data_IF_437754690058
#
_entry.id   IF_437754690058
#
_cell.length_a   1.000
_cell.length_b   1.000
_cell.length_c   1.000
_cell.angle_alpha   90.00
_cell.angle_beta   90.00
_cell.angle_gamma   90.00
#
_symmetry.space_group_name_H-M   'P 1'
#
loop_
_entity.id
_entity.type
_entity.pdbx_description
1 polymer ?
#
# COMPACT_ATOMS: atom_id res chain seq x y z
N UNK A 1 36.24 3.84 7.97
CA UNK A 1 35.77 3.32 8.90
C UNK A 1 34.81 2.07 8.20
N UNK A 2 35.50 1.02 8.22
CA UNK A 2 34.45 -0.37 7.94
C UNK A 2 32.89 -0.32 7.83
N UNK A 3 32.24 0.01 6.54
CA UNK A 3 30.88 -0.35 6.75
C UNK A 3 30.44 -1.72 7.22
N UNK A 4 30.32 -1.61 9.05
CA UNK A 4 28.90 -3.04 8.57
C UNK A 4 27.72 -2.76 8.00
N UNK A 5 28.34 -3.53 6.62
CA UNK A 5 26.89 -3.47 6.23
C UNK A 5 25.65 -3.60 6.87
N UNK A 6 24.77 -2.51 6.98
CA UNK A 6 23.36 -3.31 7.22
C UNK A 6 23.14 -3.68 6.17
N UNK A 7 22.25 -4.97 6.85
CA UNK A 7 21.34 -6.35 5.87
C UNK A 7 20.23 -5.25 5.44
N UNK A 8 19.56 -6.40 5.13
CA UNK A 8 18.19 -5.71 4.72
C UNK A 8 16.64 -5.76 6.05
N UNK A 9 17.58 -6.64 6.65
CA UNK A 9 16.67 -6.80 7.84
C UNK A 9 16.24 -6.09 8.86
N UNK A 10 17.12 -5.01 9.71
CA UNK A 10 16.85 -4.14 10.16
C UNK A 10 15.90 -2.96 9.97
N UNK A 11 16.16 -2.73 8.66
CA UNK A 11 14.67 -2.13 8.22
C UNK A 11 13.39 -2.67 7.27
N UNK A 12 13.48 -3.66 7.35
CA UNK A 12 11.98 -4.71 7.62
C UNK A 12 11.92 -4.72 8.82
N UNK A 13 12.52 -5.45 9.61
CA UNK A 13 11.69 -5.43 11.04
C UNK A 13 11.13 -4.23 11.94
N UNK A 14 11.89 -3.01 11.29
CA UNK A 14 11.21 -1.71 11.66
C UNK A 14 9.52 -2.09 11.41
N UNK A 15 9.11 -2.14 10.14
CA UNK A 15 8.12 -1.67 9.64
C UNK A 15 7.16 -3.04 9.68
N UNK A 16 7.77 -4.24 9.74
CA UNK A 16 6.69 -5.25 9.58
C UNK A 16 6.91 -6.44 10.52
N UNK A 17 7.62 -5.86 11.87
CA UNK A 17 8.00 -6.83 12.87
C UNK A 17 7.77 -6.31 14.40
N UNK A 18 6.94 -7.24 14.77
CA UNK A 18 6.49 -6.85 16.22
C UNK A 18 7.78 -6.83 17.42
N UNK A 19 8.96 -7.95 16.81
CA UNK A 19 10.03 -8.03 17.41
C UNK A 19 11.38 -8.13 16.63
N UNK A 20 11.90 -7.10 17.09
CA UNK A 20 13.37 -6.78 16.37
C UNK A 20 14.38 -7.64 17.04
N UNK A 21 15.52 -8.02 16.13
CA UNK A 21 16.69 -8.36 17.16
C UNK A 21 17.68 -7.30 17.30
N UNK A 22 18.46 -7.88 18.14
CA UNK A 22 19.55 -6.32 18.73
C UNK A 22 20.34 -6.11 17.69
N UNK A 23 21.12 -6.58 16.62
CA UNK A 23 20.89 -5.62 15.90
C UNK A 23 20.31 -4.32 15.11
N UNK A 24 18.59 -4.42 14.86
CA UNK A 24 17.47 -3.80 14.47
C UNK A 24 17.69 -2.84 15.56
N UNK A 25 17.66 -3.32 16.61
CA UNK A 25 17.38 -2.18 17.60
C UNK A 25 18.62 -1.17 17.73
N UNK A 26 19.76 -1.57 18.06
CA UNK A 26 21.11 -0.96 17.90
C UNK A 26 21.00 0.17 16.39
N UNK A 27 20.61 -0.32 15.39
CA UNK A 27 20.66 0.82 13.94
C UNK A 27 19.54 1.45 13.76
N UNK A 28 18.46 1.16 14.51
CA UNK A 28 17.22 2.19 14.63
C UNK A 28 17.76 3.38 16.02
N UNK A 29 18.54 3.19 16.84
CA UNK A 29 18.72 4.31 17.81
C UNK A 29 19.83 5.17 17.47
N UNK A 30 20.67 4.42 16.39
CA UNK A 30 21.46 5.43 16.04
C UNK A 30 21.35 5.84 14.79
N UNK A 31 20.10 5.87 13.45
CA UNK A 31 19.90 6.11 12.67
C UNK A 31 18.87 7.49 12.86
N UNK A 32 18.14 7.04 14.33
CA UNK A 32 17.43 8.24 15.26
C UNK A 32 18.44 9.56 15.66
N UNK A 33 19.16 8.68 16.51
CA UNK A 33 20.57 9.77 16.95
C UNK A 33 21.21 10.54 15.71
N UNK A 34 21.79 9.88 14.50
CA UNK A 34 22.17 10.42 13.93
C UNK A 34 20.88 11.81 12.78
N UNK A 35 19.85 11.48 12.65
CA UNK A 35 19.03 12.52 12.46
C UNK A 35 18.63 13.50 13.37
N UNK A 36 18.67 13.30 14.68
CA UNK A 36 18.71 14.38 15.39
C UNK A 36 20.15 15.10 15.73
N UNK A 37 21.03 15.16 15.34
CA UNK A 37 22.38 15.43 15.09
C UNK A 37 22.67 16.01 13.93
N UNK A 38 22.10 15.75 12.85
CA UNK A 38 21.96 16.31 11.29
C UNK A 38 22.01 17.70 11.53
N UNK A 39 22.54 18.16 10.48
CA UNK A 39 22.35 20.05 10.27
C UNK A 39 21.10 19.72 9.07
N UNK A 40 20.67 18.81 8.80
CA UNK A 40 19.24 18.75 8.12
C UNK A 40 17.82 19.47 8.51
N UNK A 41 17.53 20.41 8.43
CA UNK A 41 16.49 21.53 8.62
C UNK A 41 15.31 20.06 8.57
N UNK A 42 15.44 19.55 9.85
CA UNK A 42 14.12 18.46 10.41
C UNK A 42 12.25 19.18 10.35
N UNK A 43 11.55 19.17 10.11
CA UNK A 43 10.26 20.06 10.55
C UNK A 43 10.41 19.75 11.97
N UNK A 44 9.54 20.69 13.06
CA UNK A 44 9.47 20.43 14.41
C UNK A 44 8.45 19.06 14.80
N UNK A 45 7.78 18.55 14.07
CA UNK A 45 6.90 17.67 14.50
C UNK A 45 7.82 16.25 14.13
N UNK A 46 8.03 16.21 13.46
CA UNK A 46 9.15 14.86 12.98
C UNK A 46 10.41 15.01 13.81
N UNK A 47 11.38 16.20 14.13
CA UNK A 47 12.10 15.90 15.98
C UNK A 47 11.84 15.40 17.00
N UNK A 48 10.19 15.86 17.40
CA UNK A 48 9.30 15.32 18.30
C UNK A 48 9.15 14.20 18.38
N UNK A 49 9.00 13.35 17.55
CA UNK A 49 8.72 11.88 17.10
C UNK A 49 10.14 11.38 17.27
N UNK A 50 11.24 11.82 16.72
CA UNK A 50 12.56 11.28 16.94
C UNK A 50 13.18 11.20 18.28
N UNK A 51 12.91 12.35 19.30
CA UNK A 51 13.26 12.50 20.41
C UNK A 51 12.26 11.26 21.33
N UNK A 52 11.11 11.32 20.88
CA UNK A 52 10.38 10.95 21.93
C UNK A 52 10.72 8.71 21.06
N UNK A 53 11.17 8.58 20.22
CA UNK A 53 11.86 7.11 20.17
C UNK A 53 13.08 7.04 20.33
N UNK A 54 14.06 7.69 20.40
CA UNK A 54 15.06 7.87 20.88
C UNK A 54 15.22 7.91 22.66
N UNK A 55 14.51 7.84 23.26
CA UNK A 55 13.79 8.21 24.85
C UNK A 55 13.55 6.87 25.30
N UNK A 56 12.33 6.24 23.71
CA UNK A 56 11.56 4.87 24.13
C UNK A 56 12.55 3.86 24.73
N UNK A 57 11.90 3.26 25.35
CA UNK A 57 12.23 1.56 26.35
C UNK A 57 11.75 0.46 25.37
N UNK A 58 12.32 -0.32 24.84
CA UNK A 58 12.19 -1.69 24.32
C UNK A 58 11.43 -2.11 25.02
N UNK A 59 10.31 -2.62 25.26
CA UNK A 59 9.59 -4.28 25.62
C UNK A 59 10.54 -5.16 25.68
N UNK A 60 10.33 -6.14 26.66
CA UNK A 60 10.50 -7.96 26.40
C UNK A 60 9.45 -8.20 25.38
N UNK A 61 10.31 -9.24 24.65
CA UNK A 61 9.85 -10.06 23.95
C UNK A 61 8.03 -10.67 24.53
N UNK A 62 8.41 -11.27 25.52
CA UNK A 62 6.95 -11.83 25.95
C UNK A 62 6.11 -10.86 26.16
N UNK A 63 6.51 -9.15 26.30
CA UNK A 63 5.39 -8.22 26.71
C UNK A 63 5.16 -8.05 25.32
N UNK A 64 5.55 -8.04 24.57
CA UNK A 64 5.33 -7.61 23.08
C UNK A 64 4.29 -8.61 22.20
N UNK A 65 4.53 -9.57 23.02
CA UNK A 65 3.92 -10.80 22.10
C UNK A 65 2.59 -10.86 22.60
N UNK A 66 2.88 -10.65 24.25
CA UNK A 66 1.09 -10.70 24.57
C UNK A 66 0.17 -9.12 24.33
N UNK A 67 1.26 -8.78 23.91
CA UNK A 67 0.38 -7.10 23.07
C UNK A 67 -0.33 -7.21 21.79
N UNK A 68 0.35 -7.98 21.05
CA UNK A 68 0.15 -8.24 19.71
C UNK A 68 -1.21 -9.23 19.91
N UNK A 69 -0.98 -10.13 20.54
CA UNK A 69 -2.02 -11.32 20.82
C UNK A 69 -3.41 -10.62 21.29
N UNK A 70 -3.28 -9.74 22.43
CA UNK A 70 -4.49 -8.77 23.12
C UNK A 70 -4.82 -8.34 21.92
N UNK A 71 -4.31 -7.52 20.71
CA UNK A 71 -4.82 -6.86 19.49
C UNK A 71 -5.29 -8.04 19.10
N UNK A 72 -4.76 -8.85 18.59
CA UNK A 72 -5.58 -10.29 17.39
C UNK A 72 -6.91 -10.39 18.43
N UNK A 73 -7.18 -10.73 19.35
CA UNK A 73 -7.89 -11.11 19.86
C UNK A 73 -9.11 -10.47 20.05
N UNK A 74 -8.98 -8.91 20.10
CA UNK A 74 -9.88 -8.23 20.20
C UNK A 74 -10.49 -7.24 18.85
N UNK A 75 -9.97 -7.56 18.02
CA UNK A 75 -10.26 -7.29 16.52
C UNK A 75 -10.71 -8.61 15.80
N UNK A 76 -11.97 -9.38 15.65
CA UNK A 76 -12.84 -9.85 14.76
C UNK A 76 -12.02 -9.23 13.16
N UNK A 77 -10.89 -9.73 12.70
CA UNK A 77 -10.92 -9.39 11.26
C UNK A 77 -11.71 -10.67 10.17
N UNK A 78 -12.21 -10.34 9.88
CA UNK A 78 -13.29 -11.31 9.25
C UNK A 78 -12.26 -11.32 7.76
N UNK A 79 -11.71 -10.22 7.33
CA UNK A 79 -10.69 -10.47 6.01
C UNK A 79 -9.78 -11.30 6.63
N UNK A 80 -8.88 -11.22 7.64
CA UNK A 80 -7.36 -11.73 7.73
C UNK A 80 -8.07 -13.32 7.88
N UNK A 81 -9.19 -13.69 8.69
CA UNK A 81 -9.43 -15.16 8.58
C UNK A 81 -9.70 -15.60 6.92
N UNK A 82 -10.18 -14.84 6.55
CA UNK A 82 -11.17 -15.21 4.94
C UNK A 82 -9.98 -15.62 4.36
N UNK A 83 -8.56 -14.40 4.04
CA UNK A 83 -7.44 -14.50 3.49
C UNK A 83 -6.58 -15.76 3.92
N UNK A 84 -6.61 -16.29 5.30
CA UNK A 84 -6.01 -17.71 5.59
C UNK A 84 -6.95 -18.73 5.27
N UNK A 85 -8.39 -18.95 5.19
CA UNK A 85 -9.06 -20.11 4.67
C UNK A 85 -8.61 -19.78 3.00
N UNK A 86 -8.13 -18.95 1.96
CA UNK A 86 -7.89 -19.09 0.87
C UNK A 86 -6.26 -19.63 0.45
N UNK A 87 -5.80 -20.02 1.87
CA UNK A 87 -4.69 -20.58 1.16
C UNK A 87 -4.61 -22.35 1.36
N UNK A 88 -4.15 -22.73 0.52
CA UNK A 88 -3.94 -24.35 0.39
C UNK A 88 -3.68 -25.03 1.23
N UNK A 89 -2.39 -25.01 1.66
CA UNK A 89 -1.89 -25.62 2.68
C UNK A 89 -2.06 -25.59 3.94
N UNK A 90 -1.93 -26.59 5.11
CA UNK A 90 -2.50 -26.41 6.36
C UNK A 90 -1.16 -25.27 6.89
N UNK A 91 -0.02 -25.93 6.73
CA UNK A 91 1.36 -24.96 7.12
C UNK A 91 1.42 -23.96 7.08
N UNK A 92 0.36 -23.53 5.79
CA UNK A 92 0.89 -21.73 5.43
C UNK A 92 -0.65 -21.24 5.77
N UNK A 93 -0.97 -21.96 6.53
CA UNK A 93 -2.40 -21.08 7.54
C UNK A 93 -2.13 -21.39 8.54
N UNK A 94 -1.14 -22.22 9.40
CA UNK A 94 -0.82 -22.19 10.75
C UNK A 94 0.34 -20.64 10.67
N UNK A 95 1.13 -20.26 9.62
CA UNK A 95 2.00 -19.86 9.34
C UNK A 95 1.26 -18.16 9.42
N UNK A 96 0.33 -18.08 8.50
CA UNK A 96 -0.31 -16.92 8.41
C UNK A 96 -0.69 -16.32 10.12
N UNK A 97 -1.78 -17.61 10.30
CA UNK A 97 -2.03 -17.25 12.17
C UNK A 97 -1.39 -16.90 12.63
N UNK A 98 0.18 -17.43 12.88
CA UNK A 98 1.07 -16.95 13.83
C UNK A 98 1.50 -15.79 13.14
N UNK A 99 1.89 -15.23 12.12
CA UNK A 99 2.38 -14.21 11.96
C UNK A 99 0.78 -13.32 12.45
N UNK A 100 0.05 -13.19 11.71
CA UNK A 100 -1.15 -12.35 12.22
C UNK A 100 -0.97 -11.91 14.02
N UNK A 101 -1.03 -13.59 14.54
CA UNK A 101 -1.36 -13.04 16.21
C UNK A 101 -0.26 -12.06 16.55
N UNK A 102 1.10 -12.55 16.20
CA UNK A 102 2.41 -12.03 16.95
C UNK A 102 2.88 -10.96 16.39
N UNK A 103 2.44 -10.79 14.77
CA UNK A 103 3.86 -9.90 13.72
C UNK A 103 4.36 -10.11 13.70
N UNK A 104 5.20 -11.13 14.20
CA UNK A 104 6.92 -11.44 14.10
C UNK A 104 7.23 -12.19 12.92
N UNK A 105 7.80 -11.18 12.26
CA UNK A 105 8.18 -11.46 10.64
C UNK A 105 9.64 -12.93 11.10
N UNK A 106 10.63 -12.84 11.73
CA UNK A 106 11.37 -13.02 12.14
C UNK A 106 11.35 -13.66 13.87
N UNK A 107 11.16 -15.12 13.89
CA UNK A 107 11.34 -15.89 14.99
C UNK A 107 12.27 -16.36 15.46
N UNK A 108 13.70 -16.22 14.98
CA UNK A 108 14.79 -17.07 15.48
C UNK A 108 15.44 -16.06 17.07
N UNK A 109 16.50 -16.71 17.67
CA UNK A 109 16.96 -16.20 18.73
C UNK A 109 17.90 -15.13 18.76
N UNK A 110 18.37 -14.41 17.75
CA UNK A 110 18.26 -12.74 17.45
C UNK A 110 17.31 -12.02 17.57
N UNK A 111 16.30 -12.14 17.72
CA UNK A 111 15.01 -11.36 17.91
C UNK A 111 14.61 -11.55 19.72
N UNK A 112 14.97 -11.06 20.25
CA UNK A 112 14.79 -10.85 21.63
C UNK A 112 14.34 -9.56 22.26
N UNK A 113 13.78 -8.64 21.29
CA UNK A 113 13.18 -7.01 22.02
C UNK A 113 12.05 -6.69 21.34
N UNK A 114 10.85 -6.01 22.04
CA UNK A 114 9.89 -5.87 21.24
C UNK A 114 10.28 -4.33 20.46
N UNK A 115 9.39 -3.96 19.01
CA UNK A 115 9.79 -3.19 18.63
C UNK A 115 8.93 -1.90 19.48
N UNK A 116 9.64 -0.84 18.92
CA UNK A 116 9.58 0.54 19.85
C UNK A 116 8.55 1.49 19.04
N UNK A 117 8.20 1.06 18.21
CA UNK A 117 7.43 1.95 17.29
C UNK A 117 5.82 1.61 16.81
N UNK A 118 5.59 -0.08 16.91
CA UNK A 118 4.60 -0.99 17.15
C UNK A 118 3.95 -0.94 18.18
N UNK A 119 4.28 -0.12 19.28
CA UNK A 119 3.77 -0.37 20.67
C UNK A 119 4.00 1.15 21.68
N UNK A 120 4.54 2.12 21.23
CA UNK A 120 4.72 3.02 21.96
C UNK A 120 3.87 4.36 20.97
N UNK A 121 2.59 4.31 21.25
CA UNK A 121 1.70 5.47 21.27
C UNK A 121 1.85 6.34 22.04
N UNK A 122 1.49 7.92 21.19
CA UNK A 122 1.86 9.78 21.74
C UNK A 122 1.28 10.21 20.64
N UNK A 123 -0.10 10.08 21.06
CA UNK A 123 -1.29 10.81 20.38
C UNK A 123 -0.76 12.46 19.67
N UNK A 124 -0.37 13.19 21.62
CA UNK A 124 -0.16 14.40 21.60
C UNK A 124 0.85 14.82 20.22
N UNK A 125 1.90 13.90 20.25
CA UNK A 125 2.88 14.65 19.07
C UNK A 125 2.59 13.51 17.87
N UNK A 126 1.39 12.93 17.38
CA UNK A 126 0.80 12.14 16.71
C UNK A 126 1.73 10.77 16.27
N UNK A 127 2.45 10.12 17.14
CA UNK A 127 2.57 8.73 16.88
C UNK A 127 1.88 8.00 17.05
N UNK A 128 1.03 7.24 16.41
CA UNK A 128 -0.10 6.24 16.26
C UNK A 128 0.88 4.98 16.18
N UNK A 129 -0.03 3.74 16.81
CA UNK A 129 0.57 2.05 16.56
C UNK A 129 0.31 1.88 15.17
N UNK A 130 1.57 1.18 14.80
CA UNK A 130 1.74 0.26 13.19
C UNK A 130 0.84 -0.53 13.34
N UNK A 131 0.36 -1.30 12.39
CA UNK A 131 -0.18 -2.62 12.14
C UNK A 131 -0.11 -3.18 10.80
N UNK A 132 0.91 -2.62 9.83
CA UNK A 132 1.16 -3.29 8.82
C UNK A 132 1.52 -4.40 8.70
N UNK A 133 0.48 -5.08 7.47
CA UNK A 133 0.84 -6.60 7.45
C UNK A 133 1.80 -6.97 6.18
N UNK A 134 2.95 -7.73 6.74
CA UNK A 134 3.78 -8.15 5.59
C UNK A 134 3.03 -9.11 4.37
N UNK A 135 2.37 -10.06 4.44
CA UNK A 135 1.13 -9.84 4.12
C UNK A 135 0.31 -9.81 3.01
N UNK A 136 -0.10 -8.16 3.62
CA UNK A 136 -0.60 -7.69 2.39
C UNK A 136 0.41 -6.65 1.64
N UNK A 137 1.58 -6.51 1.99
CA UNK A 137 2.85 -5.24 1.85
C UNK A 137 3.33 -6.49 0.42
N UNK A 138 2.77 -7.25 0.16
CA UNK A 138 3.50 -8.41 -0.94
C UNK A 138 3.03 -8.59 -2.13
N UNK A 139 3.34 -8.84 -3.40
CA UNK A 139 2.29 -8.74 -4.35
C UNK A 139 2.03 -9.85 -4.33
N UNK A 140 0.56 -10.40 -5.14
CA UNK A 140 -0.21 -11.59 -5.20
C UNK A 140 0.36 -13.07 -6.22
N UNK A 141 1.57 -12.32 -6.78
CA UNK A 141 2.27 -13.52 -7.25
C UNK A 141 3.18 -14.13 -6.42
N UNK A 142 3.62 -13.51 -5.16
CA UNK A 142 4.42 -14.13 -4.21
C UNK A 142 3.65 -15.27 -3.29
N UNK A 143 2.29 -14.84 -3.14
CA UNK A 143 1.15 -15.98 -2.64
C UNK A 143 1.12 -17.06 -3.49
N UNK A 144 1.08 -16.83 -5.42
CA UNK A 144 0.19 -18.00 -5.89
C UNK A 144 1.43 -19.04 -6.89
N UNK A 145 2.94 -18.02 -6.53
CA UNK A 145 4.02 -19.10 -7.38
C UNK A 145 4.41 -20.30 -5.89
N UNK A 146 3.58 -20.89 -5.94
CA UNK A 146 3.48 -21.76 -4.42
C UNK A 146 4.04 -23.37 -5.56
N UNK A 147 4.30 -23.34 -6.79
CA UNK A 147 5.43 -24.57 -7.30
C UNK A 147 5.85 -24.61 -8.21
N UNK A 148 6.30 -23.77 -9.18
CA UNK A 148 7.20 -23.79 -10.40
C UNK A 148 8.17 -22.12 -10.27
N UNK A 149 8.42 -21.10 -9.65
CA UNK A 149 9.27 -20.37 -9.47
C UNK A 149 10.38 -20.14 -8.37
N UNK A 150 9.57 -20.67 -7.09
CA UNK A 150 10.35 -20.80 -5.94
C UNK A 150 10.29 -21.68 -5.51
N UNK A 151 11.67 -22.25 -5.19
CA UNK A 151 12.48 -23.47 -4.43
C UNK A 151 11.22 -24.55 -3.83
N UNK A 152 10.57 -25.12 -4.66
CA UNK A 152 9.57 -26.70 -3.77
C UNK A 152 10.33 -26.71 -2.24
N UNK A 153 9.88 -26.49 -1.50
CA UNK A 153 9.97 -26.72 -0.01
C UNK A 153 10.67 -25.26 0.73
N UNK A 154 10.27 -24.12 0.06
CA UNK A 154 10.13 -22.62 1.11
C UNK A 154 8.70 -22.73 1.40
N UNK A 155 8.84 -22.30 3.14
CA UNK A 155 7.63 -22.06 3.44
C UNK A 155 7.04 -20.78 3.23
N UNK A 156 5.71 -20.44 3.60
CA UNK A 156 4.94 -19.23 3.51
C UNK A 156 5.67 -18.26 3.71
N UNK A 157 6.58 -18.02 4.89
CA UNK A 157 6.84 -17.05 5.69
C UNK A 157 8.34 -16.29 4.95
N UNK A 158 8.89 -17.67 4.80
CA UNK A 158 10.27 -18.23 3.83
C UNK A 158 10.08 -17.10 2.85
N UNK A 159 8.75 -17.54 1.69
CA UNK A 159 8.87 -16.18 0.50
C UNK A 159 8.37 -14.89 0.77
N UNK A 160 8.28 -14.52 1.85
CA UNK A 160 7.49 -12.81 2.53
C UNK A 160 9.18 -12.57 2.74
N UNK A 161 9.89 -12.92 3.55
CA UNK A 161 10.93 -12.50 3.86
C UNK A 161 12.03 -12.48 2.92
N UNK A 162 12.07 -13.43 1.86
CA UNK A 162 13.33 -13.66 0.56
C UNK A 162 12.46 -12.26 -0.21
N UNK A 163 11.17 -12.14 -0.55
CA UNK A 163 10.61 -10.95 -0.99
C UNK A 163 11.55 -9.27 -0.43
N UNK A 164 11.01 -9.32 0.97
CA UNK A 164 11.36 -8.17 1.49
C UNK A 164 12.77 -7.87 1.51
N UNK A 165 13.59 -9.04 1.63
CA UNK A 165 14.91 -8.77 2.06
C UNK A 165 15.71 -8.51 0.23
N UNK A 166 15.34 -8.95 -0.80
CA UNK A 166 16.20 -9.53 -1.80
C UNK A 166 15.42 -7.72 -2.78
N UNK A 167 14.05 -7.20 -2.30
CA UNK A 167 13.89 -5.81 -2.43
C UNK A 167 14.20 -4.89 -2.05
N UNK A 168 14.12 -4.96 -0.82
CA UNK A 168 15.00 -3.85 -0.15
C UNK A 168 16.86 -3.91 -0.19
N UNK A 169 17.65 -5.14 -0.40
CA UNK A 169 18.76 -5.18 -1.13
C UNK A 169 19.10 -4.22 -2.17
N UNK A 170 18.19 -4.23 -3.22
CA UNK A 170 18.19 -3.64 -4.27
C UNK A 170 17.90 -1.99 -4.05
N UNK A 171 17.01 -1.59 -3.16
CA UNK A 171 16.99 -0.34 -2.87
C UNK A 171 18.27 -0.02 -1.67
N UNK A 172 18.87 -0.20 -0.84
CA UNK A 172 20.25 -0.17 -0.57
C UNK A 172 21.13 -0.18 -0.94
N UNK A 173 21.13 -0.60 -2.38
CA UNK A 173 21.94 -0.81 -3.56
C UNK A 173 22.33 0.51 -3.98
N UNK A 174 20.74 0.84 -4.72
CA UNK A 174 20.95 2.55 -5.22
C UNK A 174 21.25 3.50 -4.44
N UNK A 175 20.82 3.15 -2.73
CA UNK A 175 21.06 4.17 -2.11
C UNK A 175 22.79 4.42 -1.68
N UNK A 176 23.50 3.50 -1.93
CA UNK A 176 24.78 3.48 -1.51
C UNK A 176 25.45 3.66 -2.42
N UNK A 177 25.21 3.29 -3.67
CA UNK A 177 25.69 3.89 -4.93
C UNK A 177 25.63 5.25 -5.62
N UNK A 178 24.32 5.60 -4.84
CA UNK A 178 23.87 7.21 -5.25
C UNK A 178 22.82 7.66 -6.10
N UNK A 179 22.61 6.58 -6.53
CA UNK A 179 21.49 6.46 -7.92
C UNK A 179 20.37 6.81 -7.57
N UNK A 180 19.85 6.62 -5.84
CA UNK A 180 18.73 6.95 -5.37
C UNK A 180 18.94 7.54 -4.29
N UNK A 181 18.18 9.36 -4.24
CA UNK A 181 18.47 9.65 -3.10
C UNK A 181 16.60 10.35 -2.57
N UNK A 182 16.94 10.42 -1.24
CA UNK A 182 15.66 10.88 -0.67
C UNK A 182 15.91 11.63 -0.29
N UNK A 183 14.55 12.72 0.13
CA UNK A 183 14.78 14.13 0.28
C UNK A 183 13.44 14.52 0.61
N UNK A 184 13.33 14.15 2.09
CA UNK A 184 11.97 14.43 2.48
C UNK A 184 11.74 16.28 3.04
N UNK A 185 10.41 16.61 2.75
CA UNK A 185 9.82 17.80 2.56
C UNK A 185 8.62 18.17 3.19
N UNK A 186 7.93 18.50 4.20
CA UNK A 186 6.91 18.65 4.93
C UNK A 186 6.13 19.73 4.29
N UNK A 187 4.68 19.87 3.37
CA UNK A 187 4.50 20.81 3.37
C UNK A 187 2.67 20.64 2.99
N UNK A 188 1.81 21.89 2.84
CA UNK A 188 0.21 21.15 2.93
C UNK A 188 -0.07 21.25 1.67
N UNK A 189 -0.29 20.23 0.62
CA UNK A 189 -0.64 20.81 -0.68
C UNK A 189 -2.17 21.41 -1.07
N UNK A 190 -1.78 22.96 -1.67
CA UNK A 190 -3.19 23.66 -2.07
C UNK A 190 -2.78 24.35 -2.62
N UNK A 191 -4.03 25.20 -3.57
CA UNK A 191 -3.78 26.16 -4.53
C UNK A 191 -3.52 27.36 -4.32
N UNK A 192 -3.55 28.05 -2.99
CA UNK A 192 -3.21 28.72 -2.20
C UNK A 192 -1.67 28.73 -1.55
N UNK A 193 -0.73 27.62 -1.82
CA UNK A 193 0.43 27.66 -1.38
C UNK A 193 1.29 27.97 -2.49
N UNK A 194 1.59 28.66 -3.64
CA UNK A 194 2.42 28.73 -4.25
C UNK A 194 3.96 28.37 -4.42
N UNK A 195 4.62 28.80 -2.84
CA UNK A 195 5.47 28.45 -3.06
C UNK A 195 5.94 27.09 -2.92
N UNK A 196 5.14 25.98 -2.18
CA UNK A 196 5.34 24.58 -2.51
C UNK A 196 4.96 24.04 -4.02
N UNK A 197 3.92 24.49 -4.33
CA UNK A 197 3.96 24.42 -5.89
C UNK A 197 4.99 24.50 -6.29
N UNK A 198 5.55 25.99 -6.33
CA UNK A 198 6.90 26.33 -7.26
C UNK A 198 7.99 25.30 -6.92
N UNK A 199 8.37 24.96 -5.52
CA UNK A 199 9.34 24.16 -4.89
C UNK A 199 9.08 22.98 -6.07
N UNK A 200 8.17 22.56 -5.77
CA UNK A 200 7.61 21.09 -6.89
C UNK A 200 7.75 20.85 -8.10
N UNK A 201 7.14 22.62 -9.07
CA UNK A 201 7.47 22.32 -10.49
C UNK A 201 9.61 22.51 -10.54
N UNK A 202 10.13 23.19 -9.85
CA UNK A 202 11.56 23.38 -10.28
C UNK A 202 12.99 21.86 -10.06
N UNK A 203 12.17 21.29 -9.54
CA UNK A 203 12.49 19.76 -9.80
C UNK A 203 12.45 19.31 -11.20
N UNK A 204 11.27 19.73 -11.53
CA UNK A 204 11.02 19.28 -13.06
C UNK A 204 11.12 17.43 -12.90
N UNK A 205 10.01 17.26 -12.56
CA UNK A 205 10.32 15.92 -12.34
C UNK A 205 9.48 15.23 -13.61
N UNK A 206 9.98 14.00 -13.73
CA UNK A 206 9.67 13.05 -15.22
C UNK A 206 8.63 12.12 -15.01
N UNK A 207 8.06 11.98 -13.32
CA UNK A 207 7.07 11.33 -12.84
C UNK A 207 6.18 12.15 -11.43
N UNK A 208 5.39 12.40 -11.07
CA UNK A 208 4.64 13.13 -10.25
C UNK A 208 3.84 11.75 -9.32
N UNK A 209 4.21 11.32 -8.20
CA UNK A 209 2.96 10.08 -7.73
C UNK A 209 2.46 10.81 -6.87
N UNK A 210 0.89 11.07 -7.04
CA UNK A 210 0.08 11.49 -5.88
C UNK A 210 -0.41 10.43 -4.48
N UNK A 211 -0.03 9.24 -5.01
CA UNK A 211 -0.60 8.47 -3.83
C UNK A 211 -2.33 8.31 -3.86
N UNK A 212 -2.95 8.40 -2.89
CA UNK A 212 -4.36 8.52 -2.15
C UNK A 212 -4.66 10.36 -1.86
N UNK A 213 -3.37 11.06 -1.96
CA UNK A 213 -3.93 12.55 -2.38
C UNK A 213 -4.90 12.75 -2.49
N UNK A 214 -5.35 12.57 -3.86
CA UNK A 214 -6.85 12.65 -4.46
C UNK A 214 -8.42 12.55 -3.54
N UNK A 215 -7.76 11.30 -2.84
CA UNK A 215 -9.21 11.07 -1.88
C UNK A 215 -9.55 12.40 -0.81
N UNK A 216 -8.38 13.22 -0.26
CA UNK A 216 -8.38 13.92 0.30
C UNK A 216 -8.55 15.42 -0.14
N UNK A 217 -8.70 15.53 -1.49
CA UNK A 217 -8.72 17.01 -1.93
C UNK A 217 -10.09 16.77 -3.35
N UNK A 218 -10.96 17.50 -3.31
CA UNK A 218 -11.65 18.33 -3.86
C UNK A 218 -10.97 18.39 -5.70
N UNK A 219 -11.80 17.61 -6.87
CA UNK A 219 -10.52 17.22 -7.61
C UNK A 219 -10.80 18.67 -8.74
N UNK A 220 -11.69 19.94 -8.74
CA UNK A 220 -11.05 21.32 -8.87
C UNK A 220 -10.36 21.82 -8.60
N UNK A 221 -9.74 21.47 -7.48
CA UNK A 221 -8.29 22.19 -6.12
C UNK A 221 -7.59 21.18 -6.87
N UNK A 222 -7.45 19.88 -6.79
CA UNK A 222 -6.17 19.30 -6.96
C UNK A 222 -6.03 19.49 -8.68
N UNK A 223 -6.85 19.56 -9.74
CA UNK A 223 -6.40 19.86 -10.79
C UNK A 223 -5.74 21.39 -10.88
N UNK A 224 -6.43 22.42 -10.47
CA UNK A 224 -5.21 23.64 -10.29
C UNK A 224 -4.16 23.17 -10.13
N UNK A 225 -3.36 22.48 -8.95
CA UNK A 225 -1.99 22.35 -8.35
C UNK A 225 -1.10 21.43 -9.46
N UNK A 226 -2.40 20.38 -9.87
CA UNK A 226 -2.10 19.09 -10.72
C UNK A 226 -0.78 20.24 -11.99
N UNK A 227 -1.97 21.12 -12.39
CA UNK A 227 -1.71 21.55 -14.21
C UNK A 227 -0.85 22.79 -13.80
N UNK A 228 -0.39 23.08 -12.16
CA UNK A 228 0.77 24.05 -12.33
C UNK A 228 1.65 23.48 -12.02
N UNK A 229 1.94 22.50 -11.69
CA UNK A 229 3.15 22.12 -11.62
C UNK A 229 3.45 20.97 -12.76
N UNK A 230 2.37 20.69 -13.56
CA UNK A 230 3.16 20.42 -14.68
C UNK A 230 3.97 20.84 -15.73
N UNK A 231 4.81 20.02 -16.42
CA UNK A 231 5.44 20.49 -17.57
C UNK A 231 5.05 19.46 -19.06
N UNK A 232 6.19 20.23 -19.85
CA UNK A 232 6.20 19.15 -21.48
C UNK A 232 5.88 17.69 -20.77
N UNK A 233 6.93 17.05 -19.89
CA UNK A 233 7.44 15.84 -20.35
C UNK A 233 6.90 14.82 -18.81
N UNK A 234 5.76 15.88 -18.08
CA UNK A 234 5.68 15.29 -16.57
C UNK A 234 4.66 14.30 -16.98
N UNK A 235 4.11 12.82 -16.26
CA UNK A 235 3.59 11.96 -16.38
C UNK A 235 2.72 12.39 -14.90
N UNK A 236 1.77 12.28 -14.91
CA UNK A 236 0.89 11.80 -13.03
C UNK A 236 0.74 10.27 -12.97
N UNK A 237 0.28 9.91 -11.61
CA UNK A 237 -0.05 8.65 -11.51
C UNK A 237 -0.45 9.18 -10.10
N UNK A 238 -1.64 8.40 -9.58
CA UNK A 238 -2.36 8.49 -8.77
C UNK A 238 -3.45 7.09 -8.16
N UNK A 239 -3.74 7.13 -7.07
CA UNK A 239 -4.75 6.12 -7.00
C UNK A 239 -5.62 6.79 -6.16
N UNK A 240 -6.94 6.05 -5.95
CA UNK A 240 -7.72 6.45 -5.16
C UNK A 240 -7.85 5.13 -4.34
N UNK A 241 -8.34 5.05 -3.20
CA UNK A 241 -8.77 4.11 -1.93
C UNK A 241 -10.54 4.23 -1.53
N UNK A 242 -10.85 5.18 -2.12
CA UNK A 242 -12.01 5.70 -1.48
C UNK A 242 -13.10 6.40 -2.88
N UNK A 243 -12.20 5.33 -4.10
CA UNK A 243 -13.34 6.20 -5.09
C UNK A 243 -14.68 5.42 -4.90
N UNK A 244 -15.33 4.35 -4.25
CA UNK A 244 -16.25 3.69 -4.33
C UNK A 244 -16.86 4.55 -3.51
N UNK A 245 -17.09 5.55 -2.75
CA UNK A 245 -17.45 6.01 -1.94
C UNK A 245 -18.08 7.81 -2.41
N UNK A 246 -17.40 7.60 -3.85
CA UNK A 246 -17.44 9.36 -4.02
C UNK A 246 -18.33 8.96 -5.56
N UNK A 247 -18.60 7.94 -6.14
CA UNK A 247 -19.91 7.35 -7.03
C UNK A 247 -20.66 6.79 -6.37
N UNK A 248 -22.04 6.64 -6.66
CA UNK A 248 -23.31 5.88 -6.59
C UNK A 248 -23.37 4.88 -7.63
N UNK A 249 -23.82 3.67 -7.10
CA UNK A 249 -23.94 2.11 -8.26
C UNK A 249 -22.90 1.16 -7.19
N UNK A 250 -21.70 1.93 -6.68
CA UNK A 250 -20.53 0.73 -6.39
C UNK A 250 -20.62 0.17 -5.48
N UNK A 251 -21.66 0.27 -4.42
CA UNK A 251 -22.17 -0.37 -3.22
C UNK A 251 -23.30 -1.28 -3.51
N UNK A 252 -24.05 -2.32 -3.43
CA UNK A 252 -24.63 -3.85 -3.27
C UNK A 252 -26.02 -3.13 -2.64
N UNK A 253 -25.72 -1.97 -1.98
CA UNK A 253 -26.69 -1.49 -1.27
C UNK A 253 -27.33 0.00 -1.83
N UNK A 254 -26.79 0.35 -3.04
CA UNK A 254 -27.48 1.70 -4.04
C UNK A 254 -28.32 0.47 -5.05
N UNK A 255 -28.28 -0.90 -4.76
CA UNK A 255 -28.78 -1.68 -6.39
C UNK A 255 -30.06 -2.10 -5.34
N UNK A 256 -31.22 -1.91 -6.49
CA UNK A 256 -32.81 -2.53 -6.51
C UNK A 256 -32.46 -3.88 -5.73
N UNK A 257 -33.30 -4.49 -4.41
CA UNK A 257 -33.46 -5.84 -3.79
C UNK A 257 -32.89 -7.09 -4.79
N UNK A 258 -34.24 -6.47 -5.80
CA UNK A 258 -34.38 -7.50 -6.59
C UNK A 258 -33.17 -7.58 -7.70
N UNK A 259 -32.19 -7.03 -7.88
CA UNK A 259 -31.35 -7.52 -8.29
C UNK A 259 -30.40 -7.91 -7.70
N UNK A 260 -29.96 -8.02 -6.66
CA UNK A 260 -29.03 -8.10 -6.18
C UNK A 260 -28.24 -9.49 -5.94
N UNK A 261 -29.41 -10.05 -6.17
CA UNK A 261 -28.75 -11.63 -6.29
C UNK A 261 -28.31 -11.91 -7.79
N UNK A 262 -28.41 -11.17 -8.75
CA UNK A 262 -27.77 -11.03 -9.84
C UNK A 262 -26.01 -10.53 -9.97
N UNK A 263 -26.38 -9.88 -8.92
CA UNK A 263 -24.92 -9.36 -9.28
C UNK A 263 -23.96 -9.98 -7.90
N UNK A 264 -24.40 -10.94 -7.50
CA UNK A 264 -24.03 -11.86 -6.32
C UNK A 264 -23.35 -13.05 -7.48
N UNK A 265 -24.17 -13.57 -7.96
CA UNK A 265 -24.16 -14.61 -8.61
C UNK A 265 -22.58 -14.16 -10.12
N UNK A 266 -22.78 -13.11 -10.87
CA UNK A 266 -21.90 -12.43 -11.40
C UNK A 266 -20.85 -12.61 -10.67
N UNK A 267 -20.54 -11.78 -9.40
CA UNK A 267 -19.14 -11.64 -8.75
C UNK A 267 -18.24 -13.09 -8.25
N UNK A 268 -19.17 -13.99 -8.40
CA UNK A 268 -18.88 -15.36 -7.83
C UNK A 268 -18.41 -15.88 -9.46
N UNK A 269 -18.76 -15.69 -10.30
CA UNK A 269 -18.30 -16.13 -11.79
C UNK A 269 -17.41 -15.35 -11.87
N UNK A 270 -17.38 -13.91 -12.02
CA UNK A 270 -15.91 -13.61 -11.82
C UNK A 270 -14.55 -13.72 -11.51
N UNK A 271 -14.90 -14.02 -10.27
CA UNK A 271 -13.64 -15.16 -8.94
C UNK A 271 -13.40 -16.01 -9.53
N UNK A 272 -14.59 -16.97 -10.05
CA UNK A 272 -14.14 -17.99 -10.48
C UNK A 272 -12.99 -17.87 -11.79
N UNK A 273 -13.40 -17.22 -12.59
CA UNK A 273 -12.41 -16.75 -14.07
C UNK A 273 -10.85 -16.62 -13.74
N UNK A 274 -10.70 -15.01 -12.56
CA UNK A 274 -9.48 -15.16 -11.89
C UNK A 274 -8.99 -15.68 -11.16
N UNK A 275 -9.58 -17.14 -10.76
CA UNK A 275 -8.90 -18.05 -9.34
C UNK A 275 -8.41 -18.93 -10.58
N UNK A 276 -8.76 -18.96 -11.56
CA UNK A 276 -8.48 -20.29 -12.48
C UNK A 276 -6.92 -20.76 -12.43
N UNK A 277 -6.28 -19.66 -12.09
CA UNK A 277 -4.83 -19.40 -12.65
C UNK A 277 -3.82 -19.43 -11.48
N UNK A 278 -4.74 -20.08 -10.61
CA UNK A 278 -3.49 -19.70 -9.23
C UNK A 278 -3.33 -20.89 -8.46
N UNK A 279 -2.22 -21.59 -8.52
CA UNK A 279 -1.85 -22.19 -7.59
C UNK A 279 -1.82 -21.97 -6.09
N UNK A 280 -1.98 -23.05 -5.11
CA UNK A 280 -1.72 -22.74 -3.69
C UNK A 280 -2.95 -22.05 -3.29
N UNK A 281 -4.22 -21.30 -3.87
CA UNK A 281 -5.04 -20.82 -3.62
C UNK A 281 -6.22 -21.11 -3.46
N UNK A 282 -7.19 -21.51 -2.62
CA UNK A 282 -8.60 -21.97 -2.94
C UNK A 282 -9.32 -21.36 -3.73
N UNK A 283 -9.72 -21.20 -4.55
CA UNK A 283 -11.32 -20.83 -5.35
C UNK A 283 -12.16 -20.26 -4.86
N UNK A 284 -12.56 -20.39 -3.81
CA UNK A 284 -13.61 -20.76 -3.14
C UNK A 284 -13.89 -20.10 -1.54
N UNK A 285 -12.73 -19.75 -1.50
CA UNK A 285 -12.65 -18.63 -0.12
C UNK A 285 -13.82 -17.87 0.18
N UNK A 286 -14.29 -17.87 1.95
CA UNK A 286 -15.68 -17.15 1.67
C UNK A 286 -15.48 -15.86 2.11
N UNK A 287 -16.33 -15.36 1.09
CA UNK A 287 -15.97 -13.30 0.57
C UNK A 287 -17.22 -13.17 1.57
N UNK A 288 -17.28 -11.84 1.76
CA UNK A 288 -18.50 -11.75 2.13
C UNK A 288 -19.31 -10.85 0.93
N UNK A 289 -20.90 -11.09 1.38
CA UNK A 289 -21.79 -10.85 -0.18
C UNK A 289 -21.64 -10.00 -0.27
N UNK A 290 -21.13 -8.32 0.01
CA UNK A 290 -20.96 -7.06 -0.46
C UNK A 290 -19.72 -7.09 -1.26
N UNK A 291 -18.63 -7.58 -1.08
CA UNK A 291 -17.15 -7.64 -1.88
C UNK A 291 -17.37 -8.52 -3.00
N UNK A 292 -18.12 -9.65 -3.01
CA UNK A 292 -18.00 -10.71 -4.11
C UNK A 292 -19.11 -9.87 -5.15
N UNK A 293 -20.18 -8.91 -5.10
CA UNK A 293 -20.52 -7.93 -5.78
C UNK A 293 -19.67 -6.62 -5.53
N UNK A 294 -18.79 -6.75 -5.15
CA UNK A 294 -18.03 -5.58 -5.16
C UNK A 294 -17.34 -5.58 -6.40
N UNK A 295 -17.04 -6.50 -6.83
CA UNK A 295 -15.97 -7.16 -8.17
C UNK A 295 -16.31 -6.76 -9.25
N UNK A 296 -18.05 -6.75 -9.41
CA UNK A 296 -18.17 -6.59 -10.65
C UNK A 296 -19.39 -4.90 -10.76
N UNK A 297 -19.90 -4.65 -9.42
CA UNK A 297 -19.98 -3.19 -9.19
C UNK A 297 -19.02 -2.24 -9.61
N UNK A 298 -18.08 -2.15 -9.07
CA UNK A 298 -16.41 -1.89 -9.56
C UNK A 298 -16.37 -1.65 -11.16
N UNK A 299 -16.14 -2.56 -11.42
CA UNK A 299 -15.43 -2.80 -12.59
C UNK A 299 -16.97 -1.79 -13.74
N UNK A 300 -18.22 -2.16 -13.46
CA UNK A 300 -19.04 -1.84 -14.17
C UNK A 300 -19.55 -0.05 -14.25
N UNK A 301 -19.02 0.88 -12.66
CA UNK A 301 -19.19 2.16 -12.20
C UNK A 301 -17.90 3.01 -12.31
N UNK A 302 -16.54 2.15 -12.49
CA UNK A 302 -15.22 3.20 -12.43
C UNK A 302 -15.10 4.25 -13.34
N UNK A 303 -15.78 4.34 -14.22
CA UNK A 303 -15.95 5.26 -15.11
C UNK A 303 -16.49 6.46 -15.12
N UNK A 304 -17.69 6.30 -13.91
CA UNK A 304 -18.35 7.43 -13.19
C UNK A 304 -17.31 7.91 -12.62
N UNK A 305 -16.65 7.66 -11.86
CA UNK A 305 -15.40 8.02 -11.02
C UNK A 305 -14.68 8.58 -12.05
N UNK A 306 -14.20 8.34 -13.05
CA UNK A 306 -13.38 9.28 -14.03
C UNK A 306 -14.09 10.22 -14.42
N UNK A 307 -15.27 10.38 -15.11
CA UNK A 307 -16.06 11.41 -15.23
C UNK A 307 -16.34 12.22 -13.96
N UNK A 308 -16.58 11.97 -12.64
CA UNK A 308 -16.16 12.82 -11.56
C UNK A 308 -15.55 13.54 -11.35
N UNK A 309 -14.29 12.55 -11.68
CA UNK A 309 -12.55 13.16 -11.05
C UNK A 309 -12.14 14.36 -12.51
N UNK A 310 -12.42 13.71 -14.33
CA UNK A 310 -11.02 14.23 -15.46
C UNK A 310 -11.97 15.30 -15.82
N UNK A 311 -13.76 15.02 -15.80
CA UNK A 311 -14.57 15.50 -16.37
C UNK A 311 -14.31 17.16 -17.02
N UNK A 312 -14.23 17.32 -18.28
CA UNK A 312 -13.67 18.90 -18.79
C UNK A 312 -11.89 19.58 -17.91
N UNK A 313 -11.15 18.34 -17.64
CA UNK A 313 -10.28 18.92 -17.19
C UNK A 313 -8.94 18.94 -18.37
N UNK A 314 -9.42 18.12 -19.40
CA UNK A 314 -8.92 18.42 -20.75
C UNK A 314 -6.76 17.00 -20.45
N UNK A 315 -7.44 16.09 -19.68
CA UNK A 315 -6.28 14.86 -19.72
C UNK A 315 -5.95 14.12 -20.60
N UNK A 316 -5.58 13.43 -21.34
CA UNK A 316 -5.01 12.25 -21.48
C UNK A 316 -4.87 11.29 -20.34
N UNK A 317 -5.75 9.99 -19.61
CA UNK A 317 -5.77 9.14 -19.21
C UNK A 317 -5.22 7.46 -19.84
N UNK A 318 -4.68 6.76 -18.93
CA UNK A 318 -4.18 5.67 -18.93
C UNK A 318 -4.28 4.77 -17.56
N UNK A 319 -4.16 3.54 -17.88
CA UNK A 319 -4.70 2.65 -16.69
C UNK A 319 -3.23 1.91 -16.49
N UNK A 320 -3.11 1.77 -15.58
CA UNK A 320 -1.89 1.15 -14.57
C UNK A 320 -1.75 -0.44 -14.50
N UNK A 321 -3.18 -0.86 -14.81
CA UNK A 321 -3.77 -1.71 -14.83
C UNK A 321 -3.59 -3.12 -16.18
N UNK A 322 -3.05 -2.74 -17.18
CA UNK A 322 -3.17 -2.84 -18.63
C UNK A 322 -5.20 -2.23 -18.86
N UNK A 323 -5.60 -2.77 -19.49
CA UNK A 323 -6.88 -2.36 -19.92
C UNK A 323 -8.20 -1.80 -19.15
N UNK A 324 -7.80 -1.94 -17.86
CA UNK A 324 -8.51 -1.77 -16.38
C UNK A 324 -7.86 -0.72 -15.27
N UNK A 325 -8.54 0.44 -15.00
CA UNK A 325 -7.51 1.15 -13.82
C UNK A 325 -8.12 0.26 -12.19
N UNK A 326 -8.84 -0.68 -12.79
CA UNK A 326 -8.83 -1.36 -11.17
C UNK A 326 -7.74 -2.94 -11.06
N UNK A 327 -7.71 -2.81 -9.85
CA UNK A 327 -6.59 -4.26 -10.25
C UNK A 327 -7.64 -5.30 -9.82
N UNK A 328 -7.22 -6.64 -10.26
CA UNK A 328 -7.70 -7.91 -10.69
C UNK A 328 -8.13 -8.73 -9.00
N UNK A 329 -9.56 -9.07 -8.57
CA UNK A 329 -9.98 -9.41 -7.18
C UNK A 329 -9.55 -10.64 -6.95
N UNK A 330 -8.01 -10.21 -6.29
CA UNK A 330 -7.21 -11.87 -5.71
C UNK A 330 -7.11 -11.64 -3.96
N UNK A 331 -6.88 -12.77 -3.45
CA UNK A 331 -6.71 -12.86 -1.92
C UNK A 331 -5.49 -11.93 -1.92
N UNK A 332 -5.85 -11.45 -0.20
CA UNK A 332 -4.41 -10.65 0.20
C UNK A 332 -4.17 -9.31 -0.71
N UNK A 333 -5.36 -8.91 -1.86
CA UNK A 333 -4.69 -7.59 -2.57
C UNK A 333 -6.47 -6.92 -2.58
N UNK A 334 -6.00 -5.37 -2.42
CA UNK A 334 -6.52 -4.44 -2.06
C UNK A 334 -7.64 -4.27 -3.16
N UNK A 335 -8.32 -5.26 -4.18
CA UNK A 335 -8.28 -5.00 -5.85
C UNK A 335 -8.94 -4.24 -6.26
N UNK A 336 -10.35 -4.19 -5.84
CA UNK A 336 -11.14 -3.50 -6.93
C UNK A 336 -11.92 -2.14 -5.87
N UNK A 337 -11.34 -2.00 -4.44
CA UNK A 337 -11.37 -0.26 -3.82
C UNK A 337 -10.35 0.34 -4.34
N UNK A 338 -9.61 -0.27 -5.37
CA UNK A 338 -8.49 0.65 -5.40
C UNK A 338 -8.45 1.42 -6.88
N UNK A 339 -8.90 2.16 -6.96
CA UNK A 339 -8.57 2.36 -8.67
C UNK A 339 -7.06 3.08 -8.87
N UNK A 340 -6.01 2.73 -10.19
CA UNK A 340 -5.23 3.40 -10.38
C UNK A 340 -4.74 3.69 -11.61
N UNK A 341 -4.39 4.89 -12.14
CA UNK A 341 -4.20 5.19 -12.78
C UNK A 341 -3.44 6.30 -13.39
N UNK A 342 -2.91 6.92 -14.94
CA UNK A 342 -1.96 7.42 -14.84
C UNK A 342 -2.50 8.60 -16.10
N UNK A 343 -2.23 10.09 -15.91
CA UNK A 343 -2.89 11.16 -16.73
C UNK A 343 -1.69 12.19 -16.99
N UNK A 344 -2.34 12.42 -18.15
CA UNK A 344 -1.25 13.99 -18.59
C UNK A 344 -2.48 15.18 -18.84
N UNK A 345 -1.83 16.44 -19.11
CA UNK A 345 -2.72 17.28 -19.20
C UNK A 345 -2.83 17.32 -21.19
N UNK A 346 -3.85 17.16 -22.38
CA UNK A 346 -3.58 17.53 -23.47
C UNK A 346 -2.50 18.76 -23.91
N UNK A 347 -2.27 19.94 -23.28
CA UNK A 347 -1.29 20.39 -23.33
C UNK A 347 0.06 20.34 -23.56
N UNK A 348 0.57 18.78 -22.47
CA UNK A 348 1.58 18.40 -22.71
C UNK A 348 1.88 17.53 -24.14
N UNK A 349 0.86 17.21 -24.65
CA UNK A 349 1.37 16.58 -25.99
C UNK A 349 1.26 14.65 -25.51
N UNK A 350 1.27 14.53 -24.22
CA UNK A 350 1.69 13.28 -24.07
C UNK A 350 0.31 12.37 -24.09
N UNK A 351 0.59 11.14 -24.77
CA UNK A 351 -0.19 10.38 -25.40
C UNK A 351 0.09 8.87 -24.27
N UNK A 352 -0.89 7.70 -23.87
CA UNK A 352 -0.80 7.20 -23.50
C UNK A 352 -1.40 5.52 -24.56
N UNK A 353 -0.62 4.55 -25.09
CA UNK A 353 -0.39 3.90 -25.94
C UNK A 353 -2.08 3.14 -25.81
N UNK A 354 -2.63 2.49 -24.78
CA UNK A 354 -3.53 1.91 -23.94
C UNK A 354 -4.73 2.96 -23.33
N UNK A 355 -6.07 2.71 -24.15
CA UNK A 355 -7.43 3.24 -23.51
C UNK A 355 -7.26 4.74 -22.51
N UNK A 356 -7.37 5.62 -23.67
CA UNK A 356 -7.59 6.66 -23.44
C UNK A 356 -8.46 7.02 -23.55
N UNK A 357 -9.68 7.26 -22.54
CA UNK A 357 -10.58 7.57 -21.65
C UNK A 357 -11.15 9.10 -22.84
N UNK A 358 -12.08 8.78 -23.58
CA UNK A 358 -12.37 10.05 -24.32
C UNK A 358 -13.34 10.41 -23.69
N UNK A 359 -13.68 10.85 -22.20
CA UNK A 359 -14.72 11.98 -21.73
C UNK A 359 -15.37 12.76 -22.38
N UNK A 360 -15.48 12.94 -23.82
CA UNK A 360 -16.61 14.06 -24.42
C UNK A 360 -17.13 12.90 -25.51
N UNK A 361 -16.39 11.30 -25.84
CA UNK A 361 -17.46 10.61 -26.37
C UNK A 361 -17.72 9.27 -26.37
N UNK A 362 -17.68 9.01 -25.04
CA UNK A 362 -18.55 8.02 -24.27
C UNK A 362 -19.45 8.34 -23.53
N UNK A 363 -20.26 8.66 -24.49
CA UNK A 363 -22.04 8.74 -24.05
C UNK A 363 -22.58 7.87 -22.67
N UNK A 364 -21.76 6.71 -23.25
CA UNK A 364 -22.75 5.45 -22.80
C UNK A 364 -22.59 5.04 -21.48
N UNK A 365 -23.76 6.24 -20.04
CA UNK A 365 -23.78 5.39 -18.89
C UNK A 365 -25.00 5.14 -18.89
#
# INVERSE_FOLDING_TARGET
MKNDEVNARPVIEVWLSSLWSKQTSQAFKRAVRELLETSIDLHRQVKLILKYWDKSVAKSREAALLFQFKGAARVADATAMMNCCALEKETDRVDYIRYFIKKALYEDESTVVGSVIMKNENEQIGVKQIFESCVEAVPYSVHCDLSSTFAAGESFMGKMRRYFETSMEKFMTHVRNGSLVFTPKYGVLSPDNHSMIQEIKTLDPYLIHWSNVIDYIHPKKFHIIAREISGSDIVHVAHSCNWTSLVTGTDIYDINPAMRLYFYSSGLMSTEMFTSVSDGIIAQAPTHFRNTCTVILARKYIKKFFCYFFENEGVNCGCVNGNTPLTAPFPFLRSVHIAHFMFAYKSTHIKFDMDTYDFLNDHDV
#
